data_IF_395408911829
#
_entry.id   IF_395408911829
#
_cell.length_a   1.000
_cell.length_b   1.000
_cell.length_c   1.000
_cell.angle_alpha   90.00
_cell.angle_beta   90.00
_cell.angle_gamma   90.00
#
_symmetry.space_group_name_H-M   'P 1'
#
loop_
_entity.id
_entity.type
_entity.pdbx_description
1 polymer ?
#
# COMPACT_ATOMS: atom_id res chain seq x y z
N UNK A 1 25.99 -39.96 -0.48
CA UNK A 1 24.73 -39.46 -1.30
C UNK A 1 24.12 -37.79 -1.17
N UNK A 2 24.32 -37.18 -1.80
CA UNK A 2 24.18 -35.90 -1.66
C UNK A 2 22.78 -35.64 -1.90
N UNK A 3 22.01 -35.37 -1.19
CA UNK A 3 20.73 -35.10 -1.10
C UNK A 3 20.21 -34.06 -2.23
N UNK A 4 19.65 -34.35 -3.06
CA UNK A 4 19.22 -33.43 -4.07
C UNK A 4 18.37 -31.65 -3.63
N UNK A 5 19.27 -30.93 -3.05
CA UNK A 5 18.71 -29.85 -3.03
C UNK A 5 18.49 -29.58 -4.23
N UNK A 6 16.59 -28.95 -4.13
CA UNK A 6 15.87 -28.53 -4.86
C UNK A 6 14.42 -29.51 -5.62
N UNK A 7 13.66 -29.46 -4.56
CA UNK A 7 11.87 -30.08 -4.81
C UNK A 7 11.67 -28.92 -4.39
N UNK A 8 11.02 -27.80 -5.06
CA UNK A 8 10.49 -26.41 -4.93
C UNK A 8 9.94 -26.21 -6.53
N UNK A 9 8.19 -25.03 -6.38
CA UNK A 9 8.47 -24.49 -7.72
C UNK A 9 8.87 -23.66 -8.21
N UNK A 10 9.37 -23.69 -9.34
CA UNK A 10 9.77 -22.68 -9.95
C UNK A 10 8.95 -21.53 -10.98
N UNK A 11 8.25 -22.30 -11.33
CA UNK A 11 6.83 -21.28 -12.01
C UNK A 11 6.57 -20.11 -11.34
N UNK A 12 6.30 -18.94 -11.19
CA UNK A 12 5.94 -17.43 -10.83
C UNK A 12 4.20 -17.76 -10.88
N UNK A 13 4.25 -17.74 -12.29
CA UNK A 13 2.18 -18.14 -12.19
C UNK A 13 1.63 -19.07 -11.19
N UNK A 14 2.09 -20.16 -11.19
CA UNK A 14 1.85 -21.52 -10.30
C UNK A 14 2.10 -20.77 -8.47
N UNK A 15 3.54 -20.45 -8.16
CA UNK A 15 3.48 -19.98 -7.25
C UNK A 15 2.49 -18.80 -6.47
N UNK A 16 2.41 -18.13 -7.46
CA UNK A 16 1.53 -16.96 -6.79
C UNK A 16 -0.53 -17.46 -6.94
N UNK A 17 -0.33 -18.59 -7.96
CA UNK A 17 -1.83 -19.24 -7.67
C UNK A 17 -2.11 -19.54 -6.21
N UNK A 18 -1.39 -21.04 -6.26
CA UNK A 18 -1.44 -21.38 -4.79
C UNK A 18 -1.08 -20.45 -3.98
N UNK A 19 -0.22 -19.47 -3.78
CA UNK A 19 0.26 -18.62 -2.69
C UNK A 19 -1.57 -18.05 -2.47
N UNK A 20 -2.20 -17.39 -3.40
CA UNK A 20 -3.38 -17.11 -3.18
C UNK A 20 -4.49 -18.01 -2.76
N UNK A 21 -4.23 -18.89 -3.59
CA UNK A 21 -5.43 -20.43 -2.68
C UNK A 21 -5.08 -20.48 -1.16
N UNK A 22 -3.88 -20.28 -0.49
CA UNK A 22 -3.73 -20.64 0.74
C UNK A 22 -4.06 -19.49 1.46
N UNK A 23 -3.62 -18.57 1.03
CA UNK A 23 -4.54 -16.78 2.00
C UNK A 23 -5.49 -16.93 1.40
N UNK A 24 -6.57 -17.49 0.80
CA UNK A 24 -7.96 -17.48 1.08
C UNK A 24 -8.46 -18.60 1.25
N UNK A 25 -7.50 -19.83 1.89
CA UNK A 25 -8.35 -20.64 2.94
C UNK A 25 -8.14 -20.42 4.13
N UNK A 26 -6.98 -20.00 4.75
CA UNK A 26 -6.79 -19.58 6.18
C UNK A 26 -7.06 -17.56 6.32
N UNK A 27 -7.42 -17.10 5.72
CA UNK A 27 -8.21 -15.29 6.20
C UNK A 27 -9.46 -15.49 6.54
N UNK A 28 -9.81 -15.30 7.68
CA UNK A 28 -10.95 -15.17 7.89
C UNK A 28 -11.75 -13.62 7.38
N UNK A 29 -12.22 -13.59 6.37
CA UNK A 29 -12.86 -12.52 5.92
C UNK A 29 -14.22 -12.13 6.01
N UNK A 30 -14.79 -12.89 7.46
CA UNK A 30 -16.87 -13.03 7.57
C UNK A 30 -16.77 -11.76 8.15
N UNK A 31 -15.90 -10.68 8.80
CA UNK A 31 -16.01 -9.44 9.11
C UNK A 31 -16.25 -8.38 8.55
N UNK A 32 -15.66 -8.32 6.92
CA UNK A 32 -15.45 -7.51 6.07
C UNK A 32 -16.27 -6.90 5.25
N UNK A 33 -16.49 -6.00 4.72
CA UNK A 33 -17.12 -5.56 3.68
C UNK A 33 -16.76 -6.41 2.22
N UNK A 34 -17.61 -6.98 1.43
CA UNK A 34 -16.95 -7.88 -0.05
C UNK A 34 -15.71 -7.17 -0.35
N UNK A 35 -15.80 -6.17 -1.02
CA UNK A 35 -15.28 -5.27 -1.72
C UNK A 35 -13.34 -5.02 -1.34
N UNK A 36 -13.23 -4.70 0.76
CA UNK A 36 -12.51 -4.88 1.39
C UNK A 36 -12.07 -5.63 1.85
N UNK A 37 -12.39 -7.14 1.79
CA UNK A 37 -12.13 -8.23 1.75
C UNK A 37 -10.74 -8.63 0.27
N UNK A 38 -11.23 -7.86 -0.67
CA UNK A 38 -10.09 -8.26 -2.22
C UNK A 38 -8.80 -7.88 -1.62
N UNK A 39 -9.24 -6.24 -1.13
CA UNK A 39 -7.98 -5.70 -0.49
C UNK A 39 -6.79 -6.41 0.89
N UNK A 40 -7.86 -6.82 1.56
CA UNK A 40 -7.51 -7.68 2.60
C UNK A 40 -6.50 -8.58 2.32
N UNK A 41 -7.28 -9.87 1.54
CA UNK A 41 -6.36 -10.85 0.64
C UNK A 41 -4.75 -10.03 0.18
N UNK A 42 -4.87 -9.09 -0.33
CA UNK A 42 -3.38 -8.22 -0.58
C UNK A 42 -2.46 -8.36 0.25
N UNK A 43 -3.65 -7.43 1.60
CA UNK A 43 -2.30 -7.15 2.57
C UNK A 43 -1.69 -8.75 3.18
N UNK A 44 -2.37 -9.44 3.46
CA UNK A 44 -2.39 -10.92 3.74
C UNK A 44 -1.43 -11.32 2.73
N UNK A 45 -1.23 -11.53 1.86
CA UNK A 45 0.16 -12.18 0.90
C UNK A 45 0.88 -10.82 1.01
N UNK A 46 0.82 -9.39 1.35
CA UNK A 46 2.44 -8.83 1.48
C UNK A 46 3.04 -9.24 2.51
N UNK A 47 2.22 -9.56 3.56
CA UNK A 47 2.81 -9.38 5.17
C UNK A 47 3.06 -10.78 5.55
N UNK A 48 2.59 -12.23 5.07
CA UNK A 48 2.02 -13.40 5.49
C UNK A 48 1.48 -13.96 6.76
N UNK A 49 0.81 -12.97 6.90
CA UNK A 49 0.28 -12.85 8.58
C UNK A 49 -1.60 -12.81 8.04
N UNK A 50 -2.20 -14.06 8.06
CA UNK A 50 -3.60 -14.64 7.83
C UNK A 50 -4.47 -13.44 8.69
N UNK A 51 -3.81 -13.53 10.15
CA UNK A 51 -4.73 -12.72 11.23
C UNK A 51 -4.97 -11.41 11.31
N UNK A 52 -4.19 -10.62 10.35
CA UNK A 52 -3.75 -9.40 10.33
C UNK A 52 -5.29 -8.76 9.72
N UNK A 53 -6.22 -9.31 9.26
CA UNK A 53 -7.74 -9.31 8.97
C UNK A 53 -8.41 -8.77 9.75
N UNK A 54 -8.33 -9.74 11.01
CA UNK A 54 -9.81 -9.16 12.48
C UNK A 54 -8.86 -7.46 12.47
N UNK A 55 -7.99 -7.14 12.11
CA UNK A 55 -6.76 -5.74 12.89
C UNK A 55 -7.35 -4.73 11.54
N UNK A 56 -7.96 -5.06 10.59
CA UNK A 56 -8.44 -3.91 9.50
C UNK A 56 -9.35 -3.55 9.53
N UNK A 57 -9.68 -2.03 9.66
CA UNK A 57 -10.28 -1.36 9.47
C UNK A 57 -11.09 0.00 8.48
N UNK A 58 -12.08 -0.46 8.27
CA UNK A 58 -12.71 0.93 6.88
C UNK A 58 -13.50 1.16 7.57
N UNK A 59 -14.09 2.58 6.46
CA UNK A 59 -15.18 3.20 7.03
C UNK A 59 -15.80 3.85 5.49
N UNK A 60 -17.10 3.59 5.60
CA UNK A 60 -17.88 4.36 4.47
C UNK A 60 -17.18 3.48 3.07
N UNK A 61 -17.31 4.41 2.11
CA UNK A 61 -17.10 3.64 0.48
C UNK A 61 -15.94 3.59 0.29
N UNK A 62 -14.63 3.52 1.16
CA UNK A 62 -13.20 3.59 1.10
C UNK A 62 -12.51 2.48 -0.55
N UNK A 63 -13.11 1.78 -0.66
CA UNK A 63 -12.55 0.96 -1.95
C UNK A 63 -12.84 1.50 -3.26
N UNK A 64 -14.68 1.68 -2.71
CA UNK A 64 -14.98 2.27 -4.31
C UNK A 64 -14.29 3.86 -4.48
N UNK A 65 -14.25 4.76 -3.07
CA UNK A 65 -13.46 6.18 -3.37
C UNK A 65 -12.30 6.39 -3.98
N UNK A 66 -11.64 5.40 -3.22
CA UNK A 66 -9.66 4.81 -3.36
C UNK A 66 -10.12 4.76 -5.37
N UNK A 67 -10.35 3.32 -5.63
CA UNK A 67 -10.81 2.74 -7.12
C UNK A 67 -11.03 4.06 -7.92
N UNK A 68 -12.30 4.88 -7.57
CA UNK A 68 -12.88 6.22 -8.91
C UNK A 68 -11.75 7.10 -8.60
N UNK A 69 -10.90 8.01 -7.53
CA UNK A 69 -9.40 8.68 -7.55
C UNK A 69 -8.64 7.81 -8.52
N UNK A 70 -8.47 6.67 -8.78
CA UNK A 70 -7.40 6.36 -8.88
C UNK A 70 -7.87 5.99 -10.63
N UNK A 71 -8.77 5.86 -11.19
CA UNK A 71 -9.40 5.66 -12.76
C UNK A 71 -9.63 7.65 -12.87
N UNK A 72 -9.55 8.28 -11.77
CA UNK A 72 -9.95 9.78 -12.74
C UNK A 72 -8.54 10.17 -12.75
N UNK A 73 -7.60 9.62 -12.71
CA UNK A 73 -5.87 9.94 -12.81
C UNK A 73 -5.08 10.26 -11.62
N UNK A 74 -6.01 10.52 -10.21
CA UNK A 74 -5.40 11.04 -9.07
C UNK A 74 -4.15 10.38 -8.61
N UNK A 75 -3.20 11.75 -8.16
CA UNK A 75 -2.08 10.93 -7.70
C UNK A 75 -2.58 10.04 -6.36
N UNK A 76 -1.18 9.26 -6.15
CA UNK A 76 -1.35 8.70 -5.05
C UNK A 76 -0.02 9.31 -3.96
N UNK A 77 -0.41 10.07 -2.58
CA UNK A 77 0.61 10.40 -2.05
C UNK A 77 1.10 9.64 -1.17
N UNK A 78 1.98 9.33 -0.89
CA UNK A 78 3.05 7.77 0.21
C UNK A 78 4.19 8.77 0.97
N UNK A 79 3.49 8.06 2.19
CA UNK A 79 4.95 9.19 3.29
C UNK A 79 6.34 8.49 3.38
N UNK A 80 6.28 7.55 2.74
CA UNK A 80 7.61 7.07 2.71
C UNK A 80 8.24 6.33 1.01
N UNK A 81 9.49 5.96 0.91
CA UNK A 81 9.86 5.55 -0.18
C UNK A 81 9.08 4.10 -0.82
N UNK A 82 9.16 3.29 0.83
CA UNK A 82 9.07 2.28 0.48
C UNK A 82 7.71 1.80 0.27
N UNK A 83 6.46 2.80 0.82
CA UNK A 83 5.54 2.44 -0.15
C UNK A 83 5.21 2.85 -1.18
N UNK A 84 5.64 3.40 -1.85
CA UNK A 84 6.10 4.54 -2.89
C UNK A 84 6.83 3.59 -4.19
N UNK A 85 7.13 2.95 -4.14
CA UNK A 85 8.12 2.19 -5.20
C UNK A 85 7.79 0.81 -4.91
N UNK A 86 7.05 0.69 -3.89
CA UNK A 86 6.04 -0.73 -4.12
C UNK A 86 5.21 -0.85 -4.70
N UNK A 87 4.50 0.17 -4.93
CA UNK A 87 3.25 0.43 -5.88
C UNK A 87 3.40 0.06 -7.44
N UNK A 88 2.92 -0.88 -7.48
CA UNK A 88 2.96 -1.51 -9.31
C UNK A 88 2.72 -0.60 -10.43
N UNK A 89 3.63 0.45 -10.71
CA UNK A 89 3.32 1.40 -12.02
C UNK A 89 2.19 0.51 -13.00
N UNK A 90 2.37 -0.33 -13.10
CA UNK A 90 1.75 -1.22 -14.59
C UNK A 90 0.18 -1.60 -14.02
N UNK A 91 -0.06 -1.65 -12.79
CA UNK A 91 -1.56 -1.92 -11.99
C UNK A 91 -2.07 -0.53 -12.29
N UNK A 92 -1.64 1.08 -12.29
CA UNK A 92 -2.17 2.17 -12.19
C UNK A 92 -3.07 2.07 -13.06
N UNK A 93 -4.54 2.29 -13.00
CA UNK A 93 -5.71 2.52 -14.09
C UNK A 93 -5.49 3.55 -15.13
N UNK A 94 -4.58 4.71 -14.63
CA UNK A 94 -4.25 5.76 -16.00
C UNK A 94 -3.00 5.97 -14.94
N UNK A 95 -2.21 7.00 -16.21
CA UNK A 95 -0.92 7.79 -15.43
C UNK A 95 -0.89 8.48 -14.14
N UNK A 96 -1.42 7.89 -12.90
CA UNK A 96 -1.58 8.49 -11.79
C UNK A 96 0.24 8.84 -11.24
N UNK A 97 0.61 9.84 -11.10
CA UNK A 97 1.54 10.17 -10.04
C UNK A 97 1.65 9.82 -8.99
N UNK A 98 2.64 8.78 -8.60
CA UNK A 98 2.83 8.42 -6.91
C UNK A 98 4.22 9.32 -6.57
N UNK A 99 3.71 9.92 -5.68
CA UNK A 99 4.39 11.11 -5.30
C UNK A 99 4.70 10.90 -3.56
N UNK A 100 6.24 10.99 -3.30
CA UNK A 100 6.61 11.31 -2.14
C UNK A 100 7.74 12.11 -1.83
N UNK A 101 7.20 13.12 -0.76
CA UNK A 101 8.07 14.52 -0.66
C UNK A 101 9.02 14.22 0.31
N UNK A 102 9.42 12.98 1.43
CA UNK A 102 10.19 12.55 2.31
C UNK A 102 11.66 13.13 1.99
N UNK A 103 12.16 12.87 1.22
CA UNK A 103 13.59 12.98 -0.29
C UNK A 103 13.56 14.78 -0.74
N UNK A 104 12.61 15.38 -0.69
CA UNK A 104 12.53 16.49 -1.08
C UNK A 104 13.75 17.65 -0.46
N UNK A 105 14.32 18.32 -1.07
CA UNK A 105 15.26 18.94 -0.72
C UNK A 105 14.92 20.45 0.33
N UNK A 106 13.41 20.50 0.43
CA UNK A 106 12.79 21.30 1.45
C UNK A 106 12.93 21.09 2.90
N UNK A 107 12.31 19.50 2.78
CA UNK A 107 11.42 18.33 3.73
C UNK A 107 12.20 19.16 5.07
N UNK A 108 13.94 18.83 4.99
CA UNK A 108 14.44 18.87 6.35
C UNK A 108 14.64 20.17 7.07
N UNK A 109 14.47 21.28 6.27
CA UNK A 109 14.19 22.61 6.50
C UNK A 109 13.03 22.94 7.09
N UNK A 110 12.26 22.58 6.21
CA UNK A 110 11.01 22.76 6.87
C UNK A 110 10.62 21.98 7.90
N UNK A 111 11.12 20.57 8.48
CA UNK A 111 10.98 20.17 9.59
C UNK A 111 11.05 20.72 10.59
N UNK A 112 12.51 21.28 10.57
CA UNK A 112 13.05 22.37 11.92
C UNK A 112 12.18 23.39 11.88
N UNK A 113 12.01 24.34 11.33
CA UNK A 113 11.11 25.09 11.57
C UNK A 113 10.12 24.85 11.57
N UNK A 114 9.24 23.94 11.63
CA UNK A 114 7.79 23.42 12.07
C UNK A 114 7.92 22.51 13.22
N UNK A 115 9.29 22.40 13.93
CA UNK A 115 9.74 21.30 14.91
C UNK A 115 8.89 19.88 15.18
N UNK A 116 8.98 19.56 14.13
CA UNK A 116 8.46 18.32 13.79
C UNK A 116 9.36 17.01 12.79
N UNK A 117 8.76 16.05 12.71
CA UNK A 117 9.24 14.86 11.89
C UNK A 117 9.23 15.42 10.03
N UNK A 118 10.59 14.60 9.80
CA UNK A 118 10.28 15.15 8.58
C UNK A 118 9.37 14.58 8.04
N UNK A 119 8.91 13.40 7.97
CA UNK A 119 7.79 12.24 7.24
C UNK A 119 6.32 13.13 7.59
N UNK A 120 5.99 14.24 8.76
CA UNK A 120 4.81 15.12 9.16
C UNK A 120 5.16 16.16 7.96
N UNK A 121 6.55 17.07 8.02
CA UNK A 121 6.67 18.42 7.65
C UNK A 121 6.49 17.85 5.86
N UNK A 122 7.36 16.68 5.16
CA UNK A 122 6.70 16.43 4.28
C UNK A 122 5.14 16.22 3.57
N UNK A 123 4.44 16.09 4.28
CA UNK A 123 3.16 16.17 3.92
C UNK A 123 2.35 17.68 3.68
N UNK A 124 2.90 18.56 4.04
CA UNK A 124 3.01 20.27 3.51
C UNK A 124 3.59 20.19 2.16
N UNK A 125 4.34 19.58 1.96
CA UNK A 125 4.22 19.74 0.72
C UNK A 125 3.44 19.09 -0.26
N UNK A 126 2.82 18.19 -0.03
CA UNK A 126 1.61 17.75 -0.70
C UNK A 126 0.38 18.96 -1.18
N UNK A 127 0.57 20.03 -0.59
CA UNK A 127 -0.55 20.85 -0.42
C UNK A 127 -1.45 20.92 -1.79
N UNK A 128 -0.72 21.38 -3.19
CA UNK A 128 -1.05 21.50 -4.53
C UNK A 128 -1.79 20.06 -5.21
N UNK A 129 -1.82 18.83 -4.22
CA UNK A 129 -1.78 17.33 -5.31
C UNK A 129 -2.66 16.86 -3.81
N UNK A 130 -3.28 17.14 -2.70
CA UNK A 130 -3.79 16.66 -1.65
C UNK A 130 -5.60 16.74 -2.28
N UNK A 131 -6.07 17.16 -2.90
CA UNK A 131 -7.39 17.41 -3.14
C UNK A 131 -7.44 16.20 -4.24
N UNK A 132 -8.43 15.25 -3.55
CA UNK A 132 -8.84 13.75 -4.17
C UNK A 132 -7.97 13.12 -4.22
N UNK A 133 -6.98 13.22 -3.91
CA UNK A 133 -5.79 12.30 -3.69
C UNK A 133 -5.95 10.94 -3.51
N UNK A 134 -5.66 10.02 -3.37
CA UNK A 134 -5.22 8.45 -2.60
C UNK A 134 -3.94 9.00 -1.64
N UNK A 135 -4.07 8.68 -0.56
CA UNK A 135 -2.95 8.80 0.90
C UNK A 135 -2.40 7.58 0.83
N UNK A 136 -1.46 7.42 1.20
CA UNK A 136 -1.05 6.05 1.89
C UNK A 136 0.10 5.89 2.48
N UNK A 137 -0.05 6.36 3.78
CA UNK A 137 0.81 6.27 5.13
C UNK A 137 1.30 5.12 5.45
N UNK A 138 2.17 4.75 4.94
CA UNK A 138 2.56 3.43 5.45
C UNK A 138 4.00 2.99 6.30
N UNK A 139 4.38 3.93 6.92
CA UNK A 139 5.83 3.79 8.13
C UNK A 139 5.77 5.05 9.19
N UNK A 140 5.38 5.88 8.86
CA UNK A 140 5.42 7.02 9.79
C UNK A 140 4.29 7.83 10.87
N UNK A 141 3.58 7.23 11.82
CA UNK A 141 2.27 7.55 12.45
C UNK A 141 2.53 9.55 12.35
N UNK A 142 3.28 9.95 12.41
CA UNK A 142 3.60 11.46 12.34
C UNK A 142 3.16 12.48 10.76
N UNK A 143 3.43 11.49 9.92
CA UNK A 143 3.14 11.90 8.76
C UNK A 143 1.42 12.15 8.92
#
# INVERSE_FOLDING_TARGET
>A
MTAALDDYIRDPAEITRRSFEIVRAETDLSALPSDVAEVALRVVHACGMPEIAGDLASAGSLVAAGRGALQAGRPVLADCRMVADGITRSRLPSDNAVICTLGDTRTPALAKTLSTTRSAAAVDLWEKDLKGAVVAIGNAPTA
#
